data_IF_684952067353
#
_entry.id   IF_684952067353
#
_cell.length_a   1.000
_cell.length_b   1.000
_cell.length_c   1.000
_cell.angle_alpha   90.00
_cell.angle_beta   90.00
_cell.angle_gamma   90.00
#
_symmetry.space_group_name_H-M   'P 1'
#
loop_
_entity.id
_entity.type
_entity.pdbx_description
1 polymer ?
#
# COMPACT_ATOMS: atom_id res chain seq x y z
N UNK A 1 -5.58 5.03 0.93
CA UNK A 1 -5.15 4.79 2.19
C UNK A 1 -3.89 5.79 2.47
N UNK A 2 -3.66 5.84 4.13
CA UNK A 2 -2.57 6.34 4.96
C UNK A 2 -2.08 5.40 5.89
N UNK A 3 -0.93 4.89 5.70
CA UNK A 3 -0.43 4.34 6.10
C UNK A 3 0.71 4.73 7.12
N UNK A 4 0.91 3.94 8.40
CA UNK A 4 2.53 4.67 8.78
C UNK A 4 2.94 3.22 8.97
N UNK A 5 4.01 3.30 8.98
CA UNK A 5 5.58 2.65 8.71
C UNK A 5 6.05 1.79 10.00
N UNK A 6 5.34 0.60 10.13
CA UNK A 6 6.44 -0.31 11.63
C UNK A 6 7.25 -0.65 11.60
N UNK A 7 7.85 0.24 11.95
CA UNK A 7 9.72 0.47 12.07
C UNK A 7 9.64 1.38 12.85
N UNK A 8 10.99 1.04 14.08
CA UNK A 8 11.72 1.94 14.73
C UNK A 8 12.10 3.37 13.88
N UNK A 9 11.74 4.65 14.70
CA UNK A 9 11.56 6.06 14.15
C UNK A 9 13.05 6.01 13.33
N UNK A 10 14.23 5.69 13.75
CA UNK A 10 15.58 6.32 12.96
C UNK A 10 15.31 5.33 11.90
N UNK A 11 14.30 4.07 11.02
CA UNK A 11 14.39 3.72 10.12
C UNK A 11 13.11 4.21 9.58
N UNK A 12 12.48 4.97 10.08
CA UNK A 12 11.43 5.55 9.07
C UNK A 12 11.62 6.43 7.88
N UNK A 13 11.22 6.63 6.78
CA UNK A 13 11.05 7.25 5.65
C UNK A 13 10.58 8.34 5.69
N UNK A 14 10.76 9.30 6.18
CA UNK A 14 10.32 10.92 6.56
C UNK A 14 10.90 12.23 5.45
N UNK A 15 9.77 12.16 5.07
CA UNK A 15 10.08 13.67 3.60
C UNK A 15 9.22 15.00 4.03
N UNK A 16 9.29 15.89 3.87
CA UNK A 16 8.23 16.92 3.92
C UNK A 16 7.34 16.68 2.38
N UNK A 17 6.05 17.15 2.77
CA UNK A 17 5.37 17.78 1.60
C UNK A 17 5.54 18.34 0.78
N UNK A 18 5.01 18.73 -0.46
CA UNK A 18 5.45 19.55 -1.28
C UNK A 18 4.99 21.06 -0.84
N UNK A 19 5.85 22.09 -0.83
CA UNK A 19 5.22 23.32 -0.23
C UNK A 19 3.73 23.68 -0.81
N UNK A 20 3.55 23.80 -2.36
CA UNK A 20 2.73 23.75 -3.34
C UNK A 20 2.37 22.44 -4.06
N UNK A 21 0.78 22.01 -3.48
CA UNK A 21 1.11 20.58 -4.52
C UNK A 21 0.80 20.89 -5.58
N UNK A 22 1.13 19.23 -6.30
CA UNK A 22 0.73 19.53 -7.56
C UNK A 22 -0.71 19.11 -7.90
N UNK A 23 -0.92 19.53 -8.91
CA UNK A 23 -2.39 19.86 -9.50
C UNK A 23 -2.71 18.54 -10.03
N UNK A 24 -1.89 17.86 -10.19
CA UNK A 24 -1.96 16.44 -10.86
C UNK A 24 -1.28 15.86 -10.53
N UNK A 25 -1.50 14.11 -9.95
CA UNK A 25 -1.28 13.22 -9.67
C UNK A 25 -1.58 12.00 -10.40
N UNK A 26 -1.16 11.05 -10.83
CA UNK A 26 -1.55 9.68 -11.66
C UNK A 26 -2.46 9.13 -10.25
N UNK A 27 -3.72 8.60 -10.64
CA UNK A 27 -3.92 7.66 -10.02
C UNK A 27 -2.76 6.01 -10.23
N UNK A 28 -2.89 5.39 -8.51
CA UNK A 28 -2.21 4.88 -7.71
C UNK A 28 -0.45 5.18 -7.95
N UNK A 29 -0.51 6.44 -7.69
CA UNK A 29 0.97 6.89 -7.60
C UNK A 29 1.51 6.66 -5.91
N UNK A 30 2.44 6.02 -6.04
CA UNK A 30 2.55 5.68 -4.15
C UNK A 30 3.85 6.64 -4.24
N UNK A 31 3.69 7.21 -2.93
CA UNK A 31 4.38 8.41 -2.32
C UNK A 31 4.41 8.43 -0.15
N UNK A 32 5.42 9.34 -0.34
CA UNK A 32 5.94 9.36 0.98
C UNK A 32 5.54 10.88 1.39
N UNK A 33 4.93 11.35 2.75
CA UNK A 33 4.54 12.51 3.19
C UNK A 33 4.69 12.86 4.48
N UNK A 34 5.55 13.36 5.13
CA UNK A 34 5.64 12.95 6.68
C UNK A 34 6.76 11.97 6.98
N UNK A 35 6.04 10.66 7.86
CA UNK A 35 6.54 9.43 8.18
C UNK A 35 5.18 8.53 7.12
N UNK A 36 4.40 9.37 6.45
CA UNK A 36 2.92 8.49 5.88
C UNK A 36 3.36 7.89 5.23
N UNK A 37 2.89 7.21 4.37
CA UNK A 37 2.82 6.51 2.88
C UNK A 37 1.88 6.20 2.51
N UNK A 38 1.02 6.71 0.72
CA UNK A 38 0.15 6.57 0.31
C UNK A 38 0.08 5.92 -0.79
N UNK A 39 -1.03 5.43 -1.54
CA UNK A 39 -1.09 4.61 -3.19
C UNK A 39 -2.59 5.42 -3.47
N UNK A 40 -2.21 6.49 -4.17
CA UNK A 40 -3.28 7.65 -4.08
C UNK A 40 -5.01 6.47 -5.39
N UNK A 41 -5.73 7.15 -5.00
CA UNK A 41 -6.50 6.04 -4.89
C UNK A 41 -7.46 6.38 -6.68
N UNK A 42 -7.17 7.81 -7.01
CA UNK A 42 -7.55 8.18 -7.65
C UNK A 42 -6.69 9.34 -8.54
N UNK A 43 -6.82 9.64 -9.79
CA UNK A 43 -5.84 11.27 -10.56
C UNK A 43 -6.98 12.53 -9.50
N UNK A 44 -6.05 13.50 -9.42
CA UNK A 44 -5.62 14.59 -8.95
C UNK A 44 -4.72 15.42 -8.45
N UNK A 45 -4.95 16.35 -7.79
CA UNK A 45 -3.67 17.26 -6.79
C UNK A 45 -3.10 16.28 -5.71
N UNK A 46 -2.17 16.68 -5.71
CA UNK A 46 -1.39 15.88 -4.13
C UNK A 46 -0.09 16.37 -3.93
N UNK A 47 0.03 16.27 -2.73
CA UNK A 47 1.09 16.96 -1.83
C UNK A 47 2.20 15.69 -1.41
N UNK A 48 1.88 14.99 -1.56
CA UNK A 48 3.00 13.94 -0.85
C UNK A 48 3.92 13.95 -1.92
N UNK A 49 5.67 13.18 -1.35
CA UNK A 49 6.99 13.00 -2.31
C UNK A 49 6.40 11.97 -3.34
N UNK A 50 6.36 11.82 -4.35
CA UNK A 50 6.24 10.75 -5.24
C UNK A 50 7.62 9.70 -5.33
N UNK A 51 7.42 8.20 -5.16
CA UNK A 51 8.36 7.22 -5.17
C UNK A 51 7.65 6.25 -6.10
N UNK A 52 7.15 6.09 -6.92
CA UNK A 52 6.87 5.05 -7.45
C UNK A 52 5.29 4.77 -8.17
N UNK A 53 4.47 3.87 -8.50
CA UNK A 53 3.67 3.31 -9.18
C UNK A 53 3.23 1.99 -8.17
N UNK A 54 2.17 1.89 -7.96
CA UNK A 54 1.35 0.71 -7.68
C UNK A 54 0.81 0.51 -8.89
N UNK A 55 0.66 -1.35 -9.40
CA UNK A 55 -0.01 -1.55 -10.43
C UNK A 55 -1.33 -2.29 -10.12
N UNK A 56 -1.48 -2.31 -9.17
CA UNK A 56 -2.90 -3.07 -8.35
C UNK A 56 -3.78 -1.73 -7.74
N UNK A 57 -5.25 -1.31 -7.97
CA UNK A 57 -5.93 -0.82 -7.84
C UNK A 57 -6.24 -0.69 -6.13
N UNK A 58 -6.30 0.45 -5.36
CA UNK A 58 -7.14 0.65 -3.93
C UNK A 58 -8.42 1.56 -4.08
N UNK A 59 -9.27 1.36 -5.18
CA UNK A 59 -10.20 2.13 -5.09
C UNK A 59 -10.47 1.03 -6.46
N UNK A 60 -11.81 0.38 -6.44
CA UNK A 60 -12.44 -0.48 -7.76
C UNK A 60 -14.52 0.25 -7.55
N UNK A 61 -14.11 1.48 -8.21
CA UNK A 61 -15.77 1.91 -8.53
C UNK A 61 -16.44 0.89 -9.31
N UNK A 62 -16.21 0.37 -10.09
CA UNK A 62 -17.21 -1.07 -10.87
C UNK A 62 -16.98 -2.05 -10.27
N UNK A 63 -16.30 -2.45 -8.97
CA UNK A 63 -16.51 -3.79 -8.51
C UNK A 63 -16.13 -4.87 -9.35
N UNK A 64 -15.27 -4.91 -10.40
CA UNK A 64 -14.87 -5.72 -11.49
C UNK A 64 -14.15 -6.90 -10.86
N UNK A 65 -13.00 -6.50 -9.72
CA UNK A 65 -12.16 -6.94 -9.40
C UNK A 65 -12.64 -8.15 -7.73
N UNK A 66 -12.23 -9.24 -7.91
CA UNK A 66 -12.66 -9.95 -6.82
C UNK A 66 -12.47 -9.27 -5.37
N UNK A 67 -11.43 -8.83 -4.69
CA UNK A 67 -11.42 -8.19 -4.06
C UNK A 67 -12.33 -7.25 -3.16
N UNK A 68 -12.92 -6.69 -4.50
CA UNK A 68 -13.44 -5.54 -4.13
C UNK A 68 -15.26 -5.51 -4.25
N UNK A 69 -15.56 -6.73 -4.57
CA UNK A 69 -17.01 -7.50 -4.31
C UNK A 69 -18.13 -6.89 -3.11
N UNK A 70 -17.37 -6.71 -2.24
CA UNK A 70 -17.87 -6.47 -0.98
C UNK A 70 -17.98 -4.97 -0.36
N UNK A 71 -17.11 -4.52 -1.00
CA UNK A 71 -16.78 -2.38 -1.29
C UNK A 71 -15.89 -2.23 -2.70
N UNK A 72 -15.95 -1.01 -2.65
CA UNK A 72 -15.13 0.15 -3.44
C UNK A 72 -14.43 -0.18 -2.86
N UNK A 73 -14.09 0.35 -2.04
CA UNK A 73 -12.31 0.58 -0.88
C UNK A 73 -11.70 -0.74 -0.81
N UNK A 74 -10.62 -0.85 -1.35
CA UNK A 74 -10.05 -2.24 -0.81
C UNK A 74 -9.18 -2.00 0.69
N UNK A 75 -8.93 -1.30 1.06
CA UNK A 75 -8.31 -1.03 2.26
C UNK A 75 -9.21 -1.01 3.03
N UNK A 76 -9.05 -1.60 4.61
CA UNK A 76 -10.03 -1.21 5.65
C UNK A 76 -8.86 -0.89 6.64
N UNK A 77 -9.55 0.09 7.53
CA UNK A 77 -8.63 0.48 9.02
C UNK A 77 -8.09 -0.95 9.34
N UNK A 78 -6.49 -0.48 10.43
CA UNK A 78 -6.41 -1.62 10.64
C UNK A 78 -5.27 -2.82 10.16
N UNK A 79 -5.66 -2.64 8.45
CA UNK A 79 -5.40 -3.53 7.70
C UNK A 79 -3.35 -3.13 7.62
N UNK A 80 -2.66 -4.15 7.75
CA UNK A 80 -0.93 -3.71 6.94
C UNK A 80 -0.52 -4.42 6.06
N UNK A 81 -0.09 -3.32 5.35
CA UNK A 81 0.44 -3.37 3.77
C UNK A 81 2.27 -3.82 4.08
N UNK A 82 2.37 -4.73 3.15
CA UNK A 82 3.50 -4.70 2.84
C UNK A 82 3.90 -4.32 1.39
N UNK A 83 4.81 -3.10 0.86
CA UNK A 83 4.89 -2.40 -0.09
C UNK A 83 6.62 -3.29 -0.43
N UNK A 84 6.50 -3.57 -1.72
CA UNK A 84 7.77 -4.41 -2.46
C UNK A 84 8.14 -3.62 -3.34
N UNK A 85 9.27 -3.79 -3.61
CA UNK A 85 9.76 -3.40 -4.88
C UNK A 85 9.68 -4.16 -5.92
N UNK A 86 9.28 -4.14 -7.28
CA UNK A 86 8.65 -5.11 -8.30
C UNK A 86 9.83 -4.35 -9.85
N UNK A 87 10.05 -5.60 -10.56
CA UNK A 87 10.60 -4.92 -11.36
C UNK A 87 9.51 -4.49 -12.73
N UNK A 88 9.66 -3.52 -14.16
CA UNK A 88 9.17 -3.70 -15.08
C UNK A 88 7.94 -4.94 -15.61
N UNK A 89 8.81 -5.81 -15.74
CA UNK A 89 8.16 -7.02 -15.84
C UNK A 89 7.21 -7.55 -15.00
N UNK A 90 7.04 -7.38 -13.98
CA UNK A 90 5.85 -8.03 -12.88
C UNK A 90 5.33 -6.56 -12.58
N UNK A 91 5.45 -5.30 -12.71
CA UNK A 91 4.49 -4.26 -13.16
C UNK A 91 3.35 -4.49 -14.20
N UNK A 92 4.05 -4.81 -15.44
CA UNK A 92 3.37 -5.47 -16.46
C UNK A 92 2.32 -6.63 -16.39
N UNK A 93 2.52 -7.38 -16.16
CA UNK A 93 1.51 -8.72 -15.68
C UNK A 93 0.60 -7.84 -15.00
N UNK A 94 1.38 -7.70 -13.49
CA UNK A 94 -0.14 -6.96 -12.67
C UNK A 94 -1.08 -6.53 -13.33
N UNK A 95 -0.45 -5.58 -14.08
CA UNK A 95 -1.44 -4.55 -14.69
C UNK A 95 -2.05 -5.33 -15.92
N UNK A 96 -1.88 -6.30 -16.36
CA UNK A 96 -2.67 -7.41 -17.24
C UNK A 96 -4.17 -8.33 -16.77
N UNK A 97 -3.34 -8.29 -15.27
CA UNK A 97 -4.77 -9.32 -14.61
C UNK A 97 -5.36 -8.15 -14.02
N UNK A 98 -4.81 -7.55 -13.87
CA UNK A 98 -5.84 -5.70 -13.39
C UNK A 98 -7.09 -5.46 -15.13
N UNK A 99 -6.64 -5.31 -15.87
CA UNK A 99 -7.14 -4.98 -16.73
C UNK A 99 -8.51 -6.54 -17.32
N UNK A 100 -7.84 -7.25 -16.86
CA UNK A 100 -8.54 -8.89 -17.46
C UNK A 100 -9.93 -9.22 -15.95
N UNK A 101 -9.32 -8.38 -15.18
CA UNK A 101 -10.43 -8.66 -13.96
C UNK A 101 -9.68 -10.47 -13.21
N UNK A 102 -8.32 -10.63 -13.37
CA UNK A 102 -8.00 -11.81 -12.52
C UNK A 102 -7.02 -11.39 -11.39
N UNK A 103 -6.81 -10.63 -11.00
CA UNK A 103 -6.11 -9.82 -9.94
C UNK A 103 -7.05 -10.09 -8.72
N UNK A 104 -6.32 -10.62 -7.74
CA UNK A 104 -6.63 -11.00 -6.65
C UNK A 104 -5.18 -10.44 -5.87
N UNK A 105 -5.31 -9.84 -4.84
CA UNK A 105 -4.20 -9.16 -3.74
C UNK A 105 -3.91 -10.40 -2.74
N UNK A 106 -2.83 -10.70 -2.62
CA UNK A 106 -1.92 -11.53 -1.62
C UNK A 106 -2.70 -11.35 -0.04
N UNK A 107 -3.56 -11.80 0.47
CA UNK A 107 -3.72 -11.37 1.70
C UNK A 107 -4.15 -12.75 2.94
N UNK A 108 -4.17 -12.65 4.05
CA UNK A 108 -3.99 -13.63 4.79
C UNK A 108 -4.77 -12.97 6.68
N UNK A 109 -5.38 -13.41 7.03
CA UNK A 109 -6.11 -12.78 8.56
C UNK A 109 -4.81 -12.75 9.38
N UNK A 110 -4.50 -11.68 10.09
CA UNK A 110 -3.74 -11.61 10.84
C UNK A 110 -4.46 -10.32 12.42
N UNK A 111 -3.92 -11.11 13.23
CA UNK A 111 -4.09 -10.61 14.90
C UNK A 111 -3.27 -9.56 15.24
N UNK A 112 -3.77 -8.19 14.85
CA UNK A 112 -2.40 -7.54 15.62
C UNK A 112 -1.86 -7.08 17.29
N UNK A 113 -1.27 -7.19 17.85
CA UNK A 113 -0.54 -7.09 19.15
C UNK A 113 0.25 -5.72 19.20
N UNK A 114 -0.13 -4.82 19.58
CA UNK A 114 0.56 -3.23 19.76
C UNK A 114 1.90 -3.49 20.28
N UNK A 115 1.58 -4.43 21.89
CA UNK A 115 2.70 -4.89 22.84
C UNK A 115 3.79 -5.55 21.92
N UNK A 116 3.92 -6.41 21.23
CA UNK A 116 4.73 -7.42 20.66
C UNK A 116 5.35 -6.12 19.69
N UNK A 117 4.57 -5.29 18.78
CA UNK A 117 4.78 -4.51 17.73
C UNK A 117 6.43 -3.52 18.50
N UNK A 118 5.52 -3.36 19.91
CA UNK A 118 6.47 -2.19 20.55
C UNK A 118 8.00 -2.98 21.20
N UNK A 119 7.89 -3.89 21.65
CA UNK A 119 9.05 -4.60 22.20
C UNK A 119 10.31 -4.68 21.01
N UNK A 120 10.05 -5.51 20.15
CA UNK A 120 10.64 -5.64 18.72
C UNK A 120 10.06 -5.72 17.91
N UNK A 121 9.68 -4.39 17.09
CA UNK A 121 9.75 -4.04 15.78
C UNK A 121 9.97 -5.07 15.18
N UNK A 122 11.24 -5.19 14.72
CA UNK A 122 11.81 -5.79 13.31
C UNK A 122 11.53 -7.96 13.24
N UNK A 123 11.72 -8.32 14.63
CA UNK A 123 11.10 -9.60 14.85
C UNK A 123 9.37 -9.78 14.57
N UNK A 124 8.65 -8.66 15.36
CA UNK A 124 7.59 -8.78 14.94
C UNK A 124 7.09 -8.84 13.27
N UNK A 125 7.89 -7.79 12.63
CA UNK A 125 7.64 -7.54 11.19
C UNK A 125 8.48 -9.17 10.56
N UNK A 126 8.93 -9.69 10.60
CA UNK A 126 9.36 -11.04 10.20
C UNK A 126 7.99 -11.79 10.27
N UNK A 127 7.38 -11.92 11.67
CA UNK A 127 6.22 -13.09 11.69
C UNK A 127 5.22 -12.74 10.86
N UNK A 128 4.94 -10.72 10.58
CA UNK A 128 3.83 -10.76 9.78
C UNK A 128 3.95 -11.25 8.58
N UNK A 129 5.25 -10.98 8.14
CA UNK A 129 5.89 -11.61 6.33
C UNK A 129 5.21 -12.94 6.45
N UNK A 130 6.18 -13.56 7.93
CA UNK A 130 6.28 -15.10 7.74
C UNK A 130 4.78 -15.47 7.70
N UNK A 131 3.71 -15.05 8.12
CA UNK A 131 2.22 -15.28 7.99
C UNK A 131 1.68 -15.00 5.99
N UNK A 132 2.12 -13.86 5.93
CA UNK A 132 1.90 -13.46 4.44
C UNK A 132 2.08 -14.00 3.28
N UNK A 133 3.49 -14.81 3.64
CA UNK A 133 4.15 -15.41 2.49
C UNK A 133 4.16 -17.54 2.97
N UNK A 134 3.89 -17.54 4.26
CA UNK A 134 4.14 -18.63 4.32
C UNK A 134 2.73 -19.23 4.23
N UNK A 135 2.76 -21.08 3.83
CA UNK A 135 1.63 -21.65 3.26
C UNK A 135 0.79 -21.76 4.41
#
# INVERSE_FOLDING_TARGET
PWCYQLVPPEEQVEVPKYVRPRTYTPERAFGFGGGFAVVYSVEGAGGYQLFGLAPAPVLDVKQKLKDFQDSIVFPKPGDIFNYRGIEREEFDEIRGRVEDGTFEYRKKDFVFHPDRALDDPQAYNEEILGVLYGD
#
